data_IF_002832477906
#
_entry.id   IF_002832477906
#
_cell.length_a   1.000
_cell.length_b   1.000
_cell.length_c   1.000
_cell.angle_alpha   90.00
_cell.angle_beta   90.00
_cell.angle_gamma   90.00
#
_symmetry.space_group_name_H-M   'P 1'
#
loop_
_entity.id
_entity.type
_entity.pdbx_description
1 polymer ?
#
# COMPACT_ATOMS: atom_id res chain seq x y z
N UNK A 1 4.46 -3.53 16.33
CA UNK A 1 3.36 -4.39 15.25
C UNK A 1 3.00 -4.00 14.42
N UNK A 2 2.67 -4.17 13.35
CA UNK A 2 2.42 -3.91 11.76
C UNK A 2 1.60 -2.84 12.19
N UNK A 3 1.61 -1.54 11.32
CA UNK A 3 0.53 -0.21 11.28
C UNK A 3 0.34 -0.54 9.86
N UNK A 4 -1.22 -0.28 10.27
CA UNK A 4 -2.01 0.06 9.14
C UNK A 4 -1.97 1.42 8.83
N UNK A 5 -2.02 1.79 7.58
CA UNK A 5 -1.48 3.12 7.33
C UNK A 5 -3.35 3.34 7.29
N UNK A 6 -3.53 4.96 7.41
CA UNK A 6 -4.78 5.51 6.94
C UNK A 6 -5.25 5.74 5.47
N UNK A 7 -4.48 5.58 4.72
CA UNK A 7 -4.75 5.48 3.33
C UNK A 7 -3.35 4.88 2.35
N UNK A 8 -3.80 3.80 1.58
CA UNK A 8 -2.78 3.41 0.46
C UNK A 8 -3.20 3.20 -0.99
N UNK A 9 -2.78 3.28 -2.32
CA UNK A 9 -3.53 2.89 -3.00
C UNK A 9 -2.43 2.71 -4.26
N UNK A 10 -3.37 1.37 -4.82
CA UNK A 10 -2.72 0.00 -5.47
C UNK A 10 -2.20 0.77 -7.07
N UNK A 11 -0.90 0.59 -7.48
CA UNK A 11 -0.30 0.39 -8.55
C UNK A 11 0.40 -0.59 -9.20
N UNK A 12 0.48 -0.69 -10.88
CA UNK A 12 0.88 -2.18 -11.62
C UNK A 12 2.76 -1.42 -11.17
N UNK A 13 3.88 -2.36 -10.50
CA UNK A 13 5.12 -2.34 -10.56
C UNK A 13 5.92 -1.48 -12.04
N UNK A 14 5.37 -1.81 -12.97
CA UNK A 14 5.44 -0.86 -14.58
C UNK A 14 5.65 0.65 -14.64
N UNK A 15 4.45 1.33 -13.30
CA UNK A 15 3.94 2.41 -13.35
C UNK A 15 4.63 3.20 -12.48
N UNK A 16 5.62 2.08 -11.65
CA UNK A 16 6.77 2.97 -10.27
C UNK A 16 7.70 2.70 -10.79
N UNK A 17 7.91 1.70 -11.87
CA UNK A 17 9.49 1.88 -12.46
C UNK A 17 9.91 2.63 -13.65
N UNK A 18 8.63 3.39 -14.22
CA UNK A 18 9.02 4.67 -14.80
C UNK A 18 9.57 5.50 -14.41
N UNK A 19 9.39 5.99 -12.87
CA UNK A 19 10.42 6.81 -12.04
C UNK A 19 11.95 6.54 -12.41
N UNK A 20 12.81 7.67 -12.88
CA UNK A 20 13.76 7.79 -12.98
C UNK A 20 14.75 7.32 -11.62
N UNK A 21 14.72 7.59 -10.50
CA UNK A 21 15.56 7.46 -9.32
C UNK A 21 14.44 5.80 -8.95
N UNK A 22 13.98 5.13 -9.47
CA UNK A 22 13.01 3.85 -8.64
C UNK A 22 14.43 2.67 -8.47
N UNK A 23 14.46 2.31 -7.57
CA UNK A 23 15.22 0.98 -7.24
C UNK A 23 14.34 -0.09 -6.09
N UNK A 24 14.53 -0.86 -6.39
CA UNK A 24 13.55 -1.79 -6.10
C UNK A 24 14.38 -2.79 -4.81
N UNK A 25 14.06 -2.96 -3.64
CA UNK A 25 14.40 -3.97 -2.78
C UNK A 25 13.51 -5.13 -2.83
N UNK A 26 14.15 -5.98 -3.78
CA UNK A 26 13.60 -7.01 -4.17
C UNK A 26 13.82 -8.34 -2.96
N UNK A 27 14.81 -8.27 -2.30
CA UNK A 27 14.76 -8.78 -0.75
C UNK A 27 13.93 -8.81 0.29
N UNK A 28 12.96 -7.73 -0.23
CA UNK A 28 11.99 -7.60 1.26
C UNK A 28 10.27 -7.67 0.34
N UNK A 29 10.70 -8.30 -0.47
CA UNK A 29 9.01 -8.98 -1.10
C UNK A 29 8.34 -9.44 0.09
N UNK A 30 6.94 -9.70 -0.07
CA UNK A 30 6.03 -10.51 0.50
C UNK A 30 6.01 -11.95 0.50
N UNK A 31 6.40 -12.87 1.00
CA UNK A 31 6.53 -14.66 1.01
C UNK A 31 4.99 -14.36 -0.04
N UNK A 32 5.34 -15.92 -0.48
CA UNK A 32 4.06 -16.78 -0.92
C UNK A 32 4.26 -17.87 -0.55
N UNK A 33 2.86 -18.77 -0.23
CA UNK A 33 2.64 -20.34 -0.44
C UNK A 33 2.99 -20.75 -1.81
N UNK A 34 4.18 -21.72 -2.02
CA UNK A 34 4.60 -22.82 -3.24
C UNK A 34 4.56 -23.77 -2.71
N UNK A 35 3.12 -24.75 -3.69
CA UNK A 35 3.94 -26.29 -3.35
C UNK A 35 4.69 -26.34 -4.24
N UNK A 36 5.69 -26.88 -3.76
CA UNK A 36 6.87 -27.72 -4.38
C UNK A 36 7.41 -29.09 -3.65
N UNK A 37 7.14 -30.19 -4.80
CA UNK A 37 7.32 -31.80 -4.47
C UNK A 37 6.39 -32.18 -3.69
N UNK A 38 4.98 -31.66 -3.29
CA UNK A 38 4.08 -31.75 -2.72
C UNK A 38 3.98 -31.16 -1.06
N UNK A 39 4.98 -30.58 -0.87
CA UNK A 39 5.21 -29.62 0.25
C UNK A 39 5.00 -28.39 -0.26
N UNK A 40 4.03 -27.62 0.94
CA UNK A 40 3.97 -26.00 1.12
C UNK A 40 5.36 -25.54 1.32
N UNK A 41 5.65 -24.64 0.81
CA UNK A 41 7.05 -24.08 1.15
C UNK A 41 7.13 -22.27 0.77
N UNK A 42 7.53 -21.68 1.87
CA UNK A 42 7.09 -20.23 1.68
C UNK A 42 8.49 -19.61 1.06
N UNK A 43 8.33 -19.28 -0.11
CA UNK A 43 9.26 -18.48 -1.09
C UNK A 43 9.05 -16.95 -1.61
N UNK A 44 10.09 -16.27 -1.86
CA UNK A 44 9.82 -14.79 -2.00
C UNK A 44 8.88 -14.89 -3.49
N UNK A 45 7.81 -13.78 -3.39
CA UNK A 45 7.52 -13.20 -4.22
C UNK A 45 7.59 -12.65 -5.36
N UNK A 46 7.67 -13.25 -6.90
CA UNK A 46 8.36 -12.67 -7.51
C UNK A 46 7.59 -11.26 -8.41
N UNK A 47 8.25 -10.06 -8.57
CA UNK A 47 7.77 -9.03 -9.08
C UNK A 47 7.64 -8.80 -10.37
N UNK A 48 6.99 -9.01 -11.30
CA UNK A 48 6.83 -8.35 -12.65
C UNK A 48 6.19 -7.35 -12.95
N UNK A 49 6.20 -7.12 -14.04
CA UNK A 49 5.67 -5.99 -14.08
C UNK A 49 4.21 -4.82 -14.14
N UNK A 50 3.65 -6.11 -14.07
CA UNK A 50 1.72 -6.26 -13.95
C UNK A 50 1.71 -6.65 -12.25
N UNK A 51 2.46 -6.66 -11.79
CA UNK A 51 2.57 -6.90 -9.84
C UNK A 51 1.99 -6.16 -9.11
N UNK A 52 1.16 -5.88 -8.57
CA UNK A 52 0.39 -5.16 -8.12
C UNK A 52 1.14 -4.34 -6.54
N UNK A 53 1.47 -3.28 -6.43
CA UNK A 53 2.07 -2.68 -5.20
C UNK A 53 1.68 -1.43 -4.64
N UNK A 54 1.45 -0.77 -3.39
CA UNK A 54 0.86 0.14 -3.21
C UNK A 54 1.81 0.92 -2.27
N UNK A 55 1.41 2.38 -2.93
CA UNK A 55 1.92 3.44 -2.08
C UNK A 55 1.05 4.17 -1.27
N UNK A 56 1.77 4.23 0.23
CA UNK A 56 1.54 4.34 1.48
C UNK A 56 0.91 5.65 1.43
N UNK A 57 0.27 6.70 2.54
CA UNK A 57 0.09 7.56 3.11
C UNK A 57 1.55 8.52 3.31
N UNK A 58 2.24 7.89 3.63
CA UNK A 58 4.32 8.23 3.68
C UNK A 58 4.74 8.42 2.62
N UNK A 59 4.11 8.10 1.04
CA UNK A 59 4.79 7.82 -0.34
C UNK A 59 5.80 6.73 -0.19
N UNK A 60 5.93 6.08 1.23
CA UNK A 60 6.59 4.75 1.11
C UNK A 60 5.98 3.69 0.28
N UNK A 61 6.67 3.01 -1.11
CA UNK A 61 6.06 1.53 -1.77
C UNK A 61 6.42 0.49 -0.58
N UNK A 62 4.95 -0.46 -0.73
CA UNK A 62 4.86 -1.58 -0.02
C UNK A 62 4.44 -3.01 -1.05
N UNK A 63 4.78 -4.15 -1.10
CA UNK A 63 4.33 -5.22 -1.21
C UNK A 63 3.62 -6.00 0.06
N UNK A 64 2.18 -4.89 0.15
CA UNK A 64 1.32 -5.15 0.98
C UNK A 64 0.50 -3.66 1.40
N UNK A 65 -0.64 -4.27 2.43
CA UNK A 65 -1.45 -3.15 3.01
C UNK A 65 -0.68 -2.24 3.82
N UNK A 66 0.50 -3.18 4.85
CA UNK A 66 1.15 -2.59 6.31
C UNK A 66 1.50 -1.63 5.21
N UNK A 67 2.25 -0.43 6.27
CA UNK A 67 3.33 0.60 5.68
C UNK A 67 4.46 0.41 5.81
N UNK A 68 4.43 -0.49 7.22
CA UNK A 68 6.24 -0.87 7.51
C UNK A 68 6.09 -2.11 7.38
N UNK A 69 5.92 -3.19 6.49
CA UNK A 69 6.22 -4.20 5.96
C UNK A 69 6.60 -3.98 4.37
N UNK A 70 7.04 -5.08 4.08
CA UNK A 70 7.43 -5.13 2.44
C UNK A 70 8.34 -3.83 1.89
N UNK A 71 8.58 -3.59 1.96
CA UNK A 71 9.01 -2.20 2.17
C UNK A 71 9.58 -2.68 0.74
N UNK A 72 9.48 -2.06 -0.40
CA UNK A 72 9.99 -2.03 -2.16
C UNK A 72 10.45 -0.93 -2.36
N UNK A 73 10.14 0.30 -1.44
CA UNK A 73 10.81 1.70 -2.04
C UNK A 73 10.35 2.47 -1.06
N UNK A 74 11.66 3.28 -0.33
CA UNK A 74 11.64 4.27 0.84
C UNK A 74 12.60 5.55 0.52
N UNK A 75 12.75 5.69 -0.72
CA UNK A 75 13.79 6.83 -1.21
C UNK A 75 12.59 7.93 -1.42
N UNK A 76 11.88 8.74 -0.42
CA UNK A 76 11.00 9.55 -0.67
C UNK A 76 11.34 11.02 -0.86
N UNK A 77 11.75 11.51 -1.95
CA UNK A 77 12.51 12.84 -2.36
C UNK A 77 11.32 13.59 -2.67
N UNK A 78 11.43 15.17 -2.52
CA UNK A 78 10.77 15.51 -3.87
C UNK A 78 10.20 15.27 -4.72
N UNK A 79 11.33 14.98 -5.81
CA UNK A 79 10.80 14.26 -7.09
C UNK A 79 10.17 13.36 -7.13
N UNK A 80 10.07 12.62 -6.23
CA UNK A 80 9.36 11.65 -6.10
C UNK A 80 7.48 11.53 -5.58
N UNK A 81 7.46 12.90 -4.86
CA UNK A 81 6.42 13.15 -4.57
C UNK A 81 5.80 13.82 -6.06
N UNK A 82 6.72 14.44 -6.65
CA UNK A 82 5.99 15.05 -7.99
C UNK A 82 5.42 13.75 -8.97
N UNK A 83 6.44 13.12 -9.23
CA UNK A 83 6.10 11.79 -9.80
C UNK A 83 4.86 11.58 -8.96
N UNK A 84 4.84 10.97 -8.51
CA UNK A 84 3.22 10.39 -7.75
C UNK A 84 1.95 11.00 -7.81
N UNK A 85 2.30 12.66 -7.68
CA UNK A 85 1.22 13.65 -8.16
C UNK A 85 0.81 13.70 -9.62
N UNK A 86 1.84 13.99 -10.52
CA UNK A 86 1.76 14.14 -11.62
C UNK A 86 1.13 12.90 -12.92
N UNK A 87 1.89 11.70 -12.36
CA UNK A 87 2.03 10.60 -13.45
C UNK A 87 1.49 9.84 -13.09
N UNK A 88 0.81 9.51 -11.40
CA UNK A 88 0.77 8.39 -10.74
C UNK A 88 -1.00 9.37 -10.34
N UNK A 89 -1.40 10.37 -10.59
CA UNK A 89 -2.30 10.67 -9.86
C UNK A 89 -2.78 10.36 -8.28
N UNK A 90 -1.72 10.11 -7.38
CA UNK A 90 -1.44 9.59 -5.90
C UNK A 90 -2.30 11.06 -5.34
N UNK A 91 -3.34 11.08 -4.47
CA UNK A 91 -4.18 12.05 -3.85
C UNK A 91 -4.50 11.49 -2.57
N UNK A 92 -3.85 11.84 -0.90
CA UNK A 92 -4.40 11.39 -0.07
C UNK A 92 -5.80 12.05 0.65
N UNK A 93 -7.06 11.28 0.26
CA UNK A 93 -8.08 12.19 0.79
C UNK A 93 -8.10 12.86 1.47
N UNK A 94 -9.03 13.96 2.00
CA UNK A 94 -8.92 14.57 2.98
C UNK A 94 -10.91 13.80 3.39
N UNK A 95 -10.63 13.18 4.77
CA UNK A 95 -11.84 12.99 5.35
C UNK A 95 -12.59 14.28 6.12
N UNK A 96 -13.56 14.61 6.22
CA UNK A 96 -14.28 15.61 6.79
C UNK A 96 -14.89 14.32 8.01
N UNK A 97 -15.02 14.80 9.49
CA UNK A 97 -15.90 13.92 9.90
C UNK A 97 -17.33 14.37 9.99
N UNK A 98 -17.75 12.79 9.67
CA UNK A 98 -19.57 12.85 9.35
C UNK A 98 -20.10 12.92 10.89
N UNK A 99 -20.57 13.91 11.67
CA UNK A 99 -21.43 13.31 12.31
C UNK A 99 -23.02 12.32 12.47
N UNK A 100 -22.84 11.28 12.58
CA UNK A 100 -23.86 10.51 12.26
C UNK A 100 -24.93 10.31 13.81
N UNK A 101 -25.83 11.72 13.71
CA UNK A 101 -27.27 11.64 14.80
C UNK A 101 -27.50 10.40 14.63
N UNK A 102 -27.10 9.90 16.32
CA UNK A 102 -27.96 8.32 16.54
C UNK A 102 -29.03 8.87 17.10
N UNK A 103 -29.75 8.07 16.79
CA UNK A 103 -31.42 7.90 16.99
C UNK A 103 -31.99 8.44 18.51
N UNK A 104 -32.52 9.16 19.14
CA UNK A 104 -32.89 8.75 20.27
C UNK A 104 -33.20 7.67 20.78
N UNK A 105 -32.81 7.05 21.80
CA UNK A 105 -33.53 5.71 22.33
C UNK A 105 -35.11 5.98 22.51
N UNK A 106 -35.87 5.41 22.18
CA UNK A 106 -37.53 5.07 22.43
C UNK A 106 -38.29 5.08 23.90
N UNK A 107 -38.28 6.58 24.29
CA UNK A 107 -38.76 6.33 25.94
C UNK A 107 -40.02 5.26 25.96
N UNK A 108 -40.25 4.25 26.80
CA UNK A 108 -40.94 3.11 27.10
C UNK A 108 -41.93 3.73 27.92
N UNK A 109 -43.56 3.70 27.48
CA UNK A 109 -44.19 4.17 28.25
C UNK A 109 -44.82 3.63 29.57
N UNK A 110 -44.76 3.76 30.90
CA UNK A 110 -44.89 3.15 32.23
C UNK A 110 -46.19 2.70 32.11
#
# INVERSE_FOLDING_TARGET
MAEMGKYCKAYLAKQLREYPGWSENAANVRKEKKEVDGKEVEVDRQLDDDSILYIQENYVVTDGIFKDEHIIFDNVTDDWKQFCHEKLAFEIPVYEPIEIKRAEPAETPA
#
